data_IF_800994892445
#
_entry.id   IF_800994892445
#
_cell.length_a   1.000
_cell.length_b   1.000
_cell.length_c   1.000
_cell.angle_alpha   90.00
_cell.angle_beta   90.00
_cell.angle_gamma   90.00
#
_symmetry.space_group_name_H-M   'P 1'
#
loop_
_entity.id
_entity.type
_entity.pdbx_description
1 polymer ?
#
# COMPACT_ATOMS: atom_id res chain seq x y z
N UNK A 1 65.47 156.31 9.17
CA UNK A 1 64.51 155.00 9.78
C UNK A 1 64.03 153.60 8.81
N UNK A 2 63.17 154.83 7.81
CA UNK A 2 62.51 153.80 6.99
C UNK A 2 63.22 152.38 6.46
N UNK A 3 64.58 152.66 5.72
CA UNK A 3 65.67 151.65 5.45
C UNK A 3 65.21 150.07 6.52
N UNK A 4 65.41 150.14 7.88
CA UNK A 4 65.96 149.66 8.84
C UNK A 4 63.96 148.63 8.96
N UNK A 5 63.12 149.75 9.16
CA UNK A 5 61.94 148.82 8.86
C UNK A 5 61.58 147.88 8.02
N UNK A 6 62.02 148.65 6.43
CA UNK A 6 62.13 147.43 5.39
C UNK A 6 62.72 145.98 5.32
N UNK A 7 63.67 146.43 5.97
CA UNK A 7 64.39 144.59 6.61
C UNK A 7 64.04 143.84 7.06
N UNK A 8 63.49 144.68 8.57
CA UNK A 8 62.79 144.01 9.98
C UNK A 8 61.46 143.48 8.97
N UNK A 9 60.56 144.11 8.12
CA UNK A 9 59.26 143.49 7.53
C UNK A 9 59.99 142.78 6.45
N UNK A 10 60.93 142.56 5.43
CA UNK A 10 60.98 141.72 5.01
C UNK A 10 61.60 140.04 5.27
N UNK A 11 62.29 140.32 6.35
CA UNK A 11 62.57 139.05 7.71
C UNK A 11 61.48 138.37 8.08
N UNK A 12 60.19 139.16 8.48
CA UNK A 12 58.93 138.89 9.24
C UNK A 12 58.28 137.99 7.71
N UNK A 13 58.22 139.11 6.72
CA UNK A 13 57.68 138.30 5.70
C UNK A 13 58.55 136.64 5.07
N UNK A 14 59.66 136.63 5.27
CA UNK A 14 60.21 135.89 4.80
C UNK A 14 60.20 134.37 5.28
N UNK A 15 59.92 134.99 7.06
CA UNK A 15 59.70 133.54 8.01
C UNK A 15 58.45 133.37 7.96
N UNK A 16 57.16 133.87 7.63
CA UNK A 16 56.11 133.46 7.69
C UNK A 16 55.55 132.71 6.43
N UNK A 17 56.70 133.13 5.32
CA UNK A 17 56.42 132.44 4.25
C UNK A 17 57.02 130.99 4.51
N UNK A 18 58.09 130.85 4.93
CA UNK A 18 59.05 129.50 5.25
C UNK A 18 57.75 128.67 6.07
N UNK A 19 57.71 129.31 6.71
CA UNK A 19 56.97 128.77 8.18
C UNK A 19 54.87 128.09 7.69
N UNK A 20 54.50 128.76 6.79
CA UNK A 20 53.68 128.91 5.52
C UNK A 20 54.16 127.85 4.58
N UNK A 21 55.40 127.53 4.34
CA UNK A 21 55.68 126.45 3.41
C UNK A 21 55.73 125.19 4.21
N UNK A 22 56.46 125.06 5.52
CA UNK A 22 56.91 124.04 6.10
C UNK A 22 55.49 123.37 6.59
N UNK A 23 54.48 124.13 6.96
CA UNK A 23 53.29 123.82 7.43
C UNK A 23 52.44 123.61 6.66
N UNK A 24 52.88 124.05 5.13
CA UNK A 24 51.75 123.12 4.13
C UNK A 24 52.10 122.26 3.54
N UNK A 25 53.41 121.81 3.69
CA UNK A 25 54.13 120.57 3.22
C UNK A 25 54.41 119.52 4.71
N UNK A 26 53.93 119.84 5.76
CA UNK A 26 53.41 118.86 6.94
C UNK A 26 52.22 118.75 6.75
N UNK A 27 50.91 119.46 6.39
CA UNK A 27 50.07 119.15 6.15
C UNK A 27 49.39 117.92 4.44
N UNK A 28 50.23 118.61 3.60
CA UNK A 28 50.53 117.52 2.78
C UNK A 28 50.94 116.19 2.99
N UNK A 29 52.07 115.81 3.95
CA UNK A 29 52.55 114.42 4.03
C UNK A 29 51.54 113.89 5.04
N UNK A 30 50.59 114.36 6.21
CA UNK A 30 49.34 114.18 6.86
C UNK A 30 48.51 113.90 6.10
N UNK A 31 48.29 114.42 5.03
CA UNK A 31 47.28 113.79 4.23
C UNK A 31 47.17 113.01 3.53
N UNK A 32 48.52 112.74 2.92
CA UNK A 32 49.03 111.34 2.11
C UNK A 32 49.42 110.15 3.31
N UNK A 33 49.95 110.27 4.25
CA UNK A 33 49.77 108.98 5.49
C UNK A 33 48.54 108.49 5.37
N UNK A 34 47.58 109.61 6.07
CA UNK A 34 45.90 109.57 6.49
C UNK A 34 45.35 108.69 5.19
N UNK A 35 45.48 108.77 4.23
CA UNK A 35 44.87 108.64 2.64
C UNK A 35 45.76 107.25 2.15
N UNK A 36 46.82 107.22 2.48
CA UNK A 36 47.55 105.47 2.96
C UNK A 36 46.86 104.60 4.15
N UNK A 37 46.68 105.28 5.04
CA UNK A 37 45.97 104.67 6.35
C UNK A 37 44.24 104.25 6.12
N UNK A 38 43.79 104.76 5.55
CA UNK A 38 42.38 104.69 5.35
C UNK A 38 42.46 103.65 4.11
N UNK A 39 43.12 103.49 2.97
CA UNK A 39 43.65 102.58 1.50
C UNK A 39 43.66 101.17 2.24
N UNK A 40 45.06 101.01 3.32
CA UNK A 40 45.16 99.78 4.20
C UNK A 40 43.81 99.42 4.80
N UNK A 41 43.26 100.28 5.86
CA UNK A 41 42.08 100.10 6.86
C UNK A 41 41.06 99.55 5.42
N UNK A 42 40.41 100.02 4.36
CA UNK A 42 39.91 99.97 2.98
C UNK A 42 40.20 98.59 3.34
N UNK A 43 41.15 97.80 2.65
CA UNK A 43 41.60 97.02 1.92
C UNK A 43 41.90 95.52 2.96
N UNK A 44 42.10 96.11 3.93
CA UNK A 44 42.09 95.22 5.17
C UNK A 44 40.53 94.62 5.54
N UNK A 45 39.92 95.78 5.17
CA UNK A 45 38.06 95.35 5.77
C UNK A 45 37.55 94.72 4.31
N UNK A 46 38.01 95.20 3.14
CA UNK A 46 38.25 93.64 2.34
C UNK A 46 38.32 92.72 2.60
N UNK A 47 39.34 92.51 2.91
CA UNK A 47 40.25 91.49 3.02
C UNK A 47 39.27 90.48 4.31
N UNK A 48 38.98 91.44 5.40
CA UNK A 48 37.97 90.82 6.48
C UNK A 48 36.81 90.32 5.93
N UNK A 49 36.34 90.90 5.30
CA UNK A 49 34.96 90.28 3.91
C UNK A 49 35.25 89.26 3.82
N UNK A 50 35.67 89.29 2.58
CA UNK A 50 36.48 88.01 1.70
C UNK A 50 36.56 86.89 2.44
N UNK A 51 37.20 86.95 3.49
CA UNK A 51 37.68 85.81 4.70
C UNK A 51 36.50 85.16 5.63
N UNK A 52 35.84 86.21 6.00
CA UNK A 52 34.47 85.59 6.87
C UNK A 52 33.55 85.20 5.44
N UNK A 53 33.32 85.61 4.00
CA UNK A 53 32.34 84.75 3.37
C UNK A 53 33.12 83.32 3.07
N UNK A 54 34.76 83.15 2.88
CA UNK A 54 35.14 82.09 2.58
C UNK A 54 35.02 80.94 3.79
N UNK A 55 35.13 81.83 4.79
CA UNK A 55 34.74 80.78 6.44
C UNK A 55 33.38 80.01 6.23
N UNK A 56 32.20 81.27 6.12
CA UNK A 56 31.06 80.77 5.86
C UNK A 56 30.98 79.85 4.55
N UNK A 57 31.43 79.66 3.47
CA UNK A 57 31.24 78.81 2.54
C UNK A 57 31.72 77.45 2.84
N UNK A 58 33.66 77.57 3.70
CA UNK A 58 33.99 76.44 4.12
C UNK A 58 32.95 75.68 5.04
N UNK A 59 32.45 76.37 6.12
CA UNK A 59 31.35 75.99 7.39
C UNK A 59 30.45 75.48 6.23
N UNK A 60 29.56 75.67 5.42
CA UNK A 60 28.71 75.37 4.82
C UNK A 60 28.71 73.54 3.55
N UNK A 61 30.08 74.31 3.33
CA UNK A 61 31.03 72.57 2.85
C UNK A 61 30.93 71.65 3.74
N UNK A 62 31.76 72.24 4.59
CA UNK A 62 31.91 70.91 5.73
C UNK A 62 30.53 70.23 6.72
N UNK A 63 29.49 71.10 6.40
CA UNK A 63 28.18 70.54 6.91
C UNK A 63 27.97 69.50 6.07
N UNK A 64 27.57 69.57 4.67
CA UNK A 64 27.41 69.26 3.41
C UNK A 64 28.25 67.97 3.70
N UNK A 65 29.66 67.67 3.73
CA UNK A 65 30.50 67.05 3.52
C UNK A 65 29.90 65.68 4.53
N UNK A 66 29.79 66.28 5.84
CA UNK A 66 29.75 65.48 7.04
C UNK A 66 27.89 64.50 7.24
N UNK A 67 26.88 65.73 6.29
CA UNK A 67 25.75 65.01 6.02
C UNK A 67 26.42 63.65 4.62
N UNK A 68 26.68 64.23 3.68
CA UNK A 68 27.23 62.81 2.82
C UNK A 68 27.89 61.90 3.44
N UNK A 69 29.22 62.12 4.72
CA UNK A 69 29.33 61.42 5.31
C UNK A 69 28.87 60.42 6.55
N UNK A 70 27.62 61.21 6.43
CA UNK A 70 26.75 59.82 7.41
C UNK A 70 25.97 59.48 6.52
N UNK A 71 25.68 59.97 5.24
CA UNK A 71 24.40 58.93 4.71
C UNK A 71 24.99 57.75 3.98
N UNK A 72 26.66 58.10 3.26
CA UNK A 72 27.27 56.98 2.50
C UNK A 72 27.59 56.28 4.40
N UNK A 73 27.92 56.18 5.44
CA UNK A 73 27.74 55.41 6.26
C UNK A 73 26.67 54.81 6.53
N UNK A 74 25.40 55.21 6.59
CA UNK A 74 24.25 54.41 6.75
C UNK A 74 23.97 53.23 5.53
N UNK A 75 24.27 54.09 4.61
CA UNK A 75 24.28 53.20 3.03
C UNK A 75 25.33 51.61 2.99
N UNK A 76 26.40 52.40 3.99
CA UNK A 76 27.84 50.78 3.71
C UNK A 76 27.08 49.79 4.32
N UNK A 77 26.44 50.30 5.75
CA UNK A 77 26.00 49.42 6.94
C UNK A 77 24.61 48.95 6.57
N UNK A 78 23.84 49.59 5.44
CA UNK A 78 22.77 48.41 4.97
C UNK A 78 23.20 47.69 3.90
N UNK A 79 24.28 47.90 3.11
CA UNK A 79 25.07 47.37 2.27
C UNK A 79 25.76 45.89 2.73
N UNK A 80 26.30 46.12 4.08
CA UNK A 80 26.87 45.13 5.06
C UNK A 80 25.95 44.35 5.54
N UNK A 81 24.73 44.53 6.07
CA UNK A 81 23.30 43.70 6.68
C UNK A 81 23.01 42.64 5.30
N UNK A 82 22.85 43.60 4.36
CA UNK A 82 22.22 42.79 2.84
C UNK A 82 23.15 41.51 2.58
N UNK A 83 24.87 41.81 2.84
CA UNK A 83 25.67 40.71 2.35
C UNK A 83 25.67 39.82 3.61
N UNK A 84 25.90 40.03 4.61
CA UNK A 84 25.53 39.17 5.73
C UNK A 84 23.93 38.17 5.30
N UNK A 85 22.90 39.09 5.27
CA UNK A 85 21.70 38.26 4.68
C UNK A 85 21.54 37.48 3.59
N UNK A 86 22.10 37.55 2.26
CA UNK A 86 22.68 36.91 1.61
C UNK A 86 23.74 35.61 1.66
N UNK A 87 24.50 35.66 3.03
CA UNK A 87 25.81 34.77 2.68
C UNK A 87 24.80 33.55 3.61
N UNK A 88 24.05 34.01 5.01
CA UNK A 88 22.74 33.35 5.45
C UNK A 88 21.88 32.59 4.06
N UNK A 89 21.46 33.15 3.16
CA UNK A 89 20.47 32.57 1.95
C UNK A 89 21.37 31.65 1.57
N UNK A 90 22.30 31.51 1.22
CA UNK A 90 23.39 30.90 0.53
C UNK A 90 23.62 29.93 1.13
N UNK A 91 24.00 29.74 2.69
CA UNK A 91 24.24 28.82 3.21
C UNK A 91 22.88 27.79 3.41
N UNK A 92 21.56 28.46 3.41
CA UNK A 92 20.07 27.82 3.40
C UNK A 92 20.17 27.01 2.37
N UNK A 93 20.49 27.58 0.75
CA UNK A 93 20.50 26.75 -0.38
C UNK A 93 21.31 25.54 -0.63
N UNK A 94 22.10 26.20 0.03
CA UNK A 94 23.31 25.12 -0.11
C UNK A 94 23.35 23.58 0.91
N UNK A 95 22.54 24.33 2.13
CA UNK A 95 21.76 22.92 2.76
C UNK A 95 20.60 22.14 1.78
N UNK A 96 19.98 22.95 1.66
CA UNK A 96 18.92 22.46 1.12
C UNK A 96 19.19 21.90 -0.37
N UNK A 97 20.12 22.38 -1.24
CA UNK A 97 20.50 21.53 -2.03
C UNK A 97 21.53 20.47 -2.10
N UNK A 98 22.15 20.19 -0.91
CA UNK A 98 22.38 18.65 -0.40
C UNK A 98 21.60 17.71 -0.31
N UNK A 99 20.58 18.61 0.54
CA UNK A 99 19.57 17.80 1.30
C UNK A 99 18.71 16.70 -0.22
N UNK A 100 18.54 17.97 -1.25
CA UNK A 100 17.79 17.93 -2.45
C UNK A 100 18.66 16.36 -3.83
N UNK A 101 20.21 16.63 -3.56
CA UNK A 101 20.84 15.83 -3.92
C UNK A 101 20.83 14.74 -3.20
N UNK A 102 20.47 14.54 -1.71
CA UNK A 102 20.74 12.95 -1.01
C UNK A 102 19.03 12.14 -1.12
N UNK A 103 18.22 13.10 -1.60
CA UNK A 103 17.10 12.44 -1.54
C UNK A 103 16.73 12.34 -3.56
N UNK A 104 17.44 12.74 -4.25
CA UNK A 104 17.93 12.57 -5.75
C UNK A 104 18.38 10.89 -5.56
N UNK A 105 19.25 10.95 -4.55
CA UNK A 105 20.41 9.67 -5.11
C UNK A 105 19.63 8.85 -4.27
N UNK A 106 18.55 8.95 -3.14
CA UNK A 106 17.56 8.03 -2.64
C UNK A 106 16.74 7.64 -2.96
N UNK A 107 16.30 8.46 -4.38
CA UNK A 107 15.32 8.11 -5.79
C UNK A 107 15.47 7.39 -6.15
N UNK A 108 16.91 7.85 -7.17
CA UNK A 108 17.68 6.98 -7.98
C UNK A 108 18.01 5.51 -7.32
N UNK A 109 17.88 5.32 -5.81
CA UNK A 109 18.29 3.77 -5.67
C UNK A 109 16.74 3.07 -5.51
N UNK A 110 16.08 3.82 -5.09
CA UNK A 110 14.86 3.34 -5.31
C UNK A 110 13.96 2.92 -6.62
N UNK A 111 14.26 3.59 -7.20
CA UNK A 111 14.11 3.59 -8.71
C UNK A 111 14.53 2.25 -9.52
N UNK A 112 16.10 2.32 -8.85
CA UNK A 112 17.21 1.01 -9.30
C UNK A 112 16.53 -0.35 -8.84
N UNK A 113 15.81 -0.06 -7.76
CA UNK A 113 15.16 -1.27 -6.91
C UNK A 113 14.05 -1.65 -7.66
N UNK A 114 13.18 -0.58 -8.22
CA UNK A 114 12.04 -0.66 -8.99
C UNK A 114 12.53 -0.90 -10.38
N UNK A 115 13.67 -1.00 -10.66
CA UNK A 115 14.12 -1.49 -11.98
C UNK A 115 13.68 -2.54 -11.82
N UNK A 116 13.60 -3.52 -10.98
CA UNK A 116 12.81 -4.73 -10.47
C UNK A 116 11.21 -4.72 -10.79
N UNK A 117 10.90 -3.01 -10.86
CA UNK A 117 9.20 -3.84 -11.36
C UNK A 117 9.05 -3.76 -12.85
N UNK A 118 10.33 -4.06 -13.33
CA UNK A 118 9.76 -4.71 -14.73
C UNK A 118 9.95 -6.78 -14.23
N UNK A 119 10.42 -6.36 -13.80
CA UNK A 119 10.69 -8.14 -13.08
C UNK A 119 9.40 -8.83 -12.47
N UNK A 120 9.28 -7.51 -11.70
CA UNK A 120 7.73 -7.98 -10.50
C UNK A 120 6.68 -8.02 -11.55
N UNK A 121 6.48 -7.33 -12.78
CA UNK A 121 5.54 -6.98 -13.42
C UNK A 121 5.10 -8.52 -14.40
N UNK A 122 7.36 -9.40 -14.74
CA UNK A 122 7.10 -9.81 -15.59
C UNK A 122 6.84 -11.20 -14.76
N UNK A 123 7.28 -11.69 -13.87
CA UNK A 123 7.00 -12.30 -11.81
C UNK A 123 4.83 -12.26 -12.36
N UNK A 124 4.65 -11.11 -12.21
CA UNK A 124 3.10 -11.13 -11.95
C UNK A 124 2.28 -11.59 -13.38
N UNK A 125 3.26 -11.91 -14.41
CA UNK A 125 2.18 -12.47 -15.26
C UNK A 125 2.85 -13.60 -15.72
N UNK A 126 3.91 -13.90 -15.11
CA UNK A 126 3.87 -15.48 -14.93
C UNK A 126 2.97 -15.82 -14.08
N UNK A 127 2.48 -16.07 -12.66
CA UNK A 127 2.22 -15.96 -11.48
C UNK A 127 0.48 -16.02 -12.68
N UNK A 128 -0.13 -15.10 -13.31
CA UNK A 128 -1.04 -15.15 -13.65
C UNK A 128 -1.51 -16.23 -14.70
N UNK A 129 -0.56 -16.37 -15.74
CA UNK A 129 -0.31 -17.60 -16.33
C UNK A 129 -0.43 -18.86 -15.37
N UNK A 130 0.53 -19.49 -14.18
CA UNK A 130 0.04 -20.71 -13.44
C UNK A 130 -0.99 -20.33 -12.54
N UNK A 131 -1.34 -19.14 -12.31
CA UNK A 131 -2.63 -19.47 -11.74
C UNK A 131 -4.12 -20.07 -13.07
N UNK A 132 -4.17 -19.46 -13.86
CA UNK A 132 -4.85 -19.86 -14.76
C UNK A 132 -4.73 -21.01 -15.03
N UNK A 133 -4.06 -21.69 -15.41
CA UNK A 133 -3.24 -23.10 -15.23
C UNK A 133 -3.39 -23.90 -14.32
N UNK A 134 -3.07 -23.42 -12.85
CA UNK A 134 -3.69 -24.39 -12.03
C UNK A 134 -5.29 -24.22 -11.49
N UNK A 135 -5.63 -23.50 -11.99
CA UNK A 135 -7.48 -22.86 -12.35
C UNK A 135 -8.18 -24.29 -12.81
N UNK A 136 -7.25 -24.48 -14.47
CA UNK A 136 -8.19 -25.57 -15.59
C UNK A 136 -7.29 -26.75 -14.89
N UNK A 137 -6.20 -27.23 -14.26
CA UNK A 137 -6.17 -28.57 -13.48
C UNK A 137 -7.22 -28.53 -12.42
N UNK A 138 -7.73 -27.84 -11.65
CA UNK A 138 -8.26 -27.63 -10.60
C UNK A 138 -9.35 -28.05 -10.47
N UNK A 139 -10.21 -27.83 -12.17
CA UNK A 139 -11.13 -27.59 -12.61
C UNK A 139 -11.54 -29.13 -13.28
N UNK A 140 -10.60 -29.88 -14.11
CA UNK A 140 -10.05 -30.66 -14.46
C UNK A 140 -10.13 -31.93 -13.36
N UNK A 141 -9.20 -32.00 -12.26
CA UNK A 141 -9.22 -32.30 -11.23
C UNK A 141 -10.65 -32.81 -10.37
N UNK A 142 -11.46 -31.82 -9.97
CA UNK A 142 -12.77 -31.71 -9.76
C UNK A 142 -13.53 -32.15 -10.46
N UNK A 143 -14.12 -32.39 -11.83
CA UNK A 143 -14.40 -33.10 -12.52
C UNK A 143 -14.01 -34.82 -12.74
N UNK A 144 -12.86 -34.72 -12.28
CA UNK A 144 -12.44 -36.40 -12.42
C UNK A 144 -13.00 -36.74 -10.73
N UNK A 145 -12.93 -36.54 -9.95
CA UNK A 145 -13.63 -36.40 -8.88
C UNK A 145 -14.95 -36.77 -8.83
N UNK A 146 -15.34 -35.86 -9.73
CA UNK A 146 -17.16 -36.07 -9.70
C UNK A 146 -17.27 -37.28 -9.88
N UNK A 147 -16.77 -38.03 -11.48
CA UNK A 147 -16.36 -38.98 -12.62
C UNK A 147 -16.42 -40.15 -11.43
N UNK A 148 -15.55 -40.06 -10.71
CA UNK A 148 -15.13 -40.96 -9.67
C UNK A 148 -16.05 -41.48 -8.73
N UNK A 149 -16.75 -40.24 -7.88
CA UNK A 149 -17.81 -40.42 -7.00
C UNK A 149 -18.93 -41.76 -7.76
N UNK A 150 -19.46 -40.58 -9.00
CA UNK A 150 -20.31 -41.30 -9.39
C UNK A 150 -20.25 -42.81 -9.85
N UNK A 151 -18.95 -43.35 -10.34
CA UNK A 151 -18.31 -44.50 -10.75
C UNK A 151 -18.52 -45.34 -9.61
N UNK A 152 -18.27 -45.10 -8.38
CA UNK A 152 -18.14 -45.48 -7.36
C UNK A 152 -19.38 -45.43 -6.50
N UNK A 153 -20.31 -45.03 -6.48
CA UNK A 153 -21.93 -45.24 -6.32
C UNK A 153 -22.69 -46.09 -6.90
N UNK A 154 -22.04 -46.08 -8.83
CA UNK A 154 -22.78 -47.57 -9.97
C UNK A 154 -22.37 -48.61 -9.00
N UNK A 155 -20.67 -48.62 -8.54
CA UNK A 155 -20.04 -50.05 -7.99
C UNK A 155 -20.73 -50.62 -6.46
N UNK A 156 -20.87 -49.47 -5.82
CA UNK A 156 -21.35 -49.60 -4.75
C UNK A 156 -22.78 -50.01 -4.75
N UNK A 157 -23.66 -49.42 -5.71
CA UNK A 157 -25.01 -50.56 -5.92
C UNK A 157 -25.20 -51.96 -6.78
N UNK A 158 -24.39 -51.78 -7.81
CA UNK A 158 -23.81 -53.20 -8.22
C UNK A 158 -23.35 -54.59 -6.91
N UNK A 159 -22.63 -53.68 -6.39
CA UNK A 159 -21.66 -54.53 -5.46
C UNK A 159 -23.23 -55.36 -4.06
N UNK A 160 -24.15 -54.23 -4.06
CA UNK A 160 -25.26 -54.25 -2.83
C UNK A 160 -26.16 -55.34 -3.44
N UNK A 161 -26.64 -55.71 -5.45
CA UNK A 161 -27.15 -55.83 -5.98
C UNK A 161 -26.99 -57.31 -5.84
N UNK A 162 -25.82 -57.52 -6.14
CA UNK A 162 -24.43 -58.86 -5.90
C UNK A 162 -24.47 -59.78 -4.64
N UNK A 163 -24.50 -58.66 -4.07
CA UNK A 163 -24.45 -59.90 -2.31
C UNK A 163 -26.33 -60.12 -1.50
N UNK A 164 -27.12 -59.34 -2.56
CA UNK A 164 -27.94 -59.89 -2.54
C UNK A 164 -28.59 -60.83 -3.27
N UNK A 165 -28.15 -61.11 -4.42
CA UNK A 165 -28.30 -61.87 -5.39
C UNK A 165 -27.37 -63.26 -4.36
N UNK A 166 -26.16 -63.22 -3.61
CA UNK A 166 -25.22 -64.19 -3.11
C UNK A 166 -26.16 -64.61 -2.00
N UNK A 167 -26.77 -63.58 -1.14
CA UNK A 167 -27.56 -64.13 -0.36
C UNK A 167 -29.00 -64.86 -0.23
N UNK A 168 -29.58 -64.54 -1.27
CA UNK A 168 -30.65 -65.49 -1.80
C UNK A 168 -30.39 -66.96 -2.43
N UNK A 169 -28.83 -66.98 -2.91
CA UNK A 169 -28.42 -67.98 -3.37
C UNK A 169 -28.05 -69.31 -2.20
N UNK A 170 -27.48 -68.26 -1.38
CA UNK A 170 -26.95 -69.24 0.07
C UNK A 170 -27.82 -69.52 0.69
N UNK A 171 -28.82 -68.68 1.15
CA UNK A 171 -30.52 -69.02 1.81
C UNK A 171 -31.50 -69.85 0.96
N UNK A 172 -31.05 -70.69 0.47
CA UNK A 172 -31.50 -72.17 -0.89
C UNK A 172 -32.87 -71.25 -1.04
N UNK A 173 -33.26 -70.35 -1.61
CA UNK A 173 -34.70 -69.39 -1.81
C UNK A 173 -35.13 -70.04 -3.55
N UNK A 174 -35.06 -70.99 -3.55
CA UNK A 174 -35.80 -71.53 -4.95
C UNK A 174 -36.94 -70.33 -5.29
N UNK A 175 -37.01 -69.70 -6.65
CA UNK A 175 -37.78 -68.80 -7.27
C UNK A 175 -38.65 -69.74 -7.83
N UNK A 176 -40.24 -69.14 -7.46
CA UNK A 176 -41.03 -69.78 -8.16
C UNK A 176 -41.33 -69.75 -9.32
N UNK A 177 -42.35 -70.37 -10.11
CA UNK A 177 -42.80 -71.84 -9.66
C UNK A 177 -41.57 -72.95 -9.95
N UNK A 178 -41.06 -73.55 -9.37
CA UNK A 178 -40.60 -75.01 -9.46
C UNK A 178 -41.43 -76.10 -9.43
N UNK A 179 -41.76 -76.99 -10.53
CA UNK A 179 -42.16 -78.14 -10.86
C UNK A 179 -41.50 -79.41 -11.49
N UNK A 180 -41.12 -80.10 -10.67
CA UNK A 180 -40.12 -81.33 -11.40
C UNK A 180 -40.71 -82.70 -11.36
N UNK A 181 -40.09 -83.90 -11.82
CA UNK A 181 -39.94 -85.12 -11.16
C UNK A 181 -38.93 -85.93 -11.18
N UNK A 182 -39.03 -87.11 -10.39
CA UNK A 182 -37.55 -87.58 -9.84
C UNK A 182 -37.02 -88.38 -11.24
N UNK A 183 -36.39 -88.21 -11.58
CA UNK A 183 -35.34 -89.46 -12.93
C UNK A 183 -35.51 -90.74 -12.36
N UNK A 184 -34.51 -90.48 -11.33
CA UNK A 184 -34.38 -91.71 -10.89
C UNK A 184 -34.33 -92.01 -9.05
N UNK A 185 -34.78 -92.94 -8.82
CA UNK A 185 -34.57 -93.03 -7.09
C UNK A 185 -33.55 -93.67 -6.60
N UNK A 186 -32.61 -93.34 -5.55
CA UNK A 186 -31.61 -94.63 -5.39
C UNK A 186 -31.69 -94.34 -3.94
N UNK A 187 -32.64 -95.57 -3.55
CA UNK A 187 -33.47 -95.55 -2.49
C UNK A 187 -32.17 -96.34 -1.14
N UNK A 188 -31.47 -97.19 -1.86
CA UNK A 188 -30.77 -97.47 -1.16
C UNK A 188 -29.36 -96.77 -0.43
N UNK A 189 -29.13 -96.08 -1.00
CA UNK A 189 -28.21 -94.79 -0.89
C UNK A 189 -28.73 -93.55 -0.22
N UNK A 190 -29.97 -93.55 -0.05
CA UNK A 190 -31.06 -92.18 -0.04
C UNK A 190 -30.65 -90.84 -0.62
N UNK A 191 -30.16 -91.01 -1.91
CA UNK A 191 -30.23 -90.02 -3.07
C UNK A 191 -31.48 -90.34 -3.97
N UNK A 192 -32.11 -88.89 -4.60
CA UNK A 192 -32.41 -88.91 -5.66
C UNK A 192 -31.93 -87.79 -6.88
N UNK A 193 -32.00 -88.53 -8.03
CA UNK A 193 -32.00 -87.54 -9.12
C UNK A 193 -33.09 -87.08 -9.60
N UNK A 194 -33.28 -85.59 -10.03
CA UNK A 194 -34.51 -84.92 -10.21
C UNK A 194 -34.63 -84.38 -11.19
N UNK A 195 -35.41 -84.71 -12.08
CA UNK A 195 -35.17 -83.47 -13.43
C UNK A 195 -35.66 -82.23 -13.09
N UNK A 196 -34.60 -81.18 -12.85
CA UNK A 196 -34.41 -79.76 -12.88
C UNK A 196 -33.00 -79.24 -11.91
N UNK A 197 -32.55 -78.65 -12.43
CA UNK A 197 -31.15 -78.09 -12.48
C UNK A 197 -31.36 -76.77 -11.95
N UNK A 198 -30.07 -75.65 -11.86
CA UNK A 198 -29.62 -74.41 -12.00
C UNK A 198 -30.09 -73.46 -12.74
N UNK A 199 -30.65 -73.91 -14.45
CA UNK A 199 -31.41 -73.63 -15.32
C UNK A 199 -33.24 -72.94 -14.95
N UNK A 200 -33.58 -74.35 -13.76
CA UNK A 200 -34.77 -73.76 -13.38
C UNK A 200 -35.06 -73.62 -12.12
N UNK A 201 -33.98 -72.95 -11.94
CA UNK A 201 -33.53 -71.90 -10.49
C UNK A 201 -33.72 -73.23 -9.21
N UNK A 202 -32.91 -73.91 -9.52
CA UNK A 202 -32.75 -74.99 -8.13
C UNK A 202 -31.41 -74.62 -7.85
N UNK A 203 -31.15 -74.63 -6.40
CA UNK A 203 -29.96 -73.91 -5.34
C UNK A 203 -29.56 -74.77 -4.57
N UNK A 204 -28.10 -74.83 -4.27
CA UNK A 204 -27.61 -76.02 -3.22
C UNK A 204 -28.29 -75.66 -1.84
N UNK A 205 -28.32 -76.47 -1.14
CA UNK A 205 -29.18 -76.43 -0.02
C UNK A 205 -30.27 -76.30 0.21
N UNK A 206 -31.02 -76.03 -0.77
CA UNK A 206 -32.70 -75.88 -1.04
C UNK A 206 -33.48 -77.02 -0.04
N UNK A 207 -34.76 -77.23 0.09
CA UNK A 207 -35.70 -77.80 0.48
C UNK A 207 -36.34 -78.49 -0.68
N UNK A 208 -37.34 -79.77 -1.02
CA UNK A 208 -38.15 -79.54 -1.66
C UNK A 208 -38.77 -80.80 -1.28
N UNK A 209 -40.29 -81.16 -1.37
CA UNK A 209 -41.05 -81.43 -1.13
C UNK A 209 -41.76 -82.48 -2.37
N UNK A 210 -41.67 -83.98 -1.99
CA UNK A 210 -41.59 -85.33 -2.93
C UNK A 210 -43.28 -85.20 -2.73
N UNK A 211 -44.13 -85.68 -3.81
CA UNK A 211 -45.45 -85.98 -3.50
C UNK A 211 -45.66 -87.01 -4.81
N UNK A 212 -46.56 -87.30 -4.64
CA UNK A 212 -47.59 -88.75 -5.35
C UNK A 212 -48.75 -88.44 -5.29
N UNK A 213 -49.73 -88.13 -6.21
CA UNK A 213 -51.07 -88.10 -6.49
C UNK A 213 -51.58 -86.64 -5.55
N UNK A 214 -50.81 -85.78 -4.88
CA UNK A 214 -51.31 -84.91 -4.27
C UNK A 214 -50.72 -85.47 -2.81
N UNK A 215 -49.97 -86.32 -2.15
CA UNK A 215 -50.22 -86.69 -0.89
C UNK A 215 -48.46 -86.57 -1.14
N UNK A 216 -47.93 -85.62 0.29
CA UNK A 216 -47.00 -85.98 0.54
C UNK A 216 -45.82 -87.33 0.83
N UNK A 217 -44.60 -87.56 0.34
CA UNK A 217 -43.54 -88.86 0.42
C UNK A 217 -42.60 -88.25 1.82
N UNK A 218 -41.80 -87.54 0.98
CA UNK A 218 -41.00 -87.44 1.78
C UNK A 218 -40.20 -85.77 1.78
N UNK A 219 -39.39 -85.22 2.14
CA UNK A 219 -38.61 -83.77 1.84
C UNK A 219 -36.73 -84.51 1.45
N UNK A 220 -36.83 -83.47 0.25
CA UNK A 220 -35.33 -83.80 -0.02
C UNK A 220 -34.40 -82.48 0.40
N UNK A 221 -33.10 -82.65 0.39
CA UNK A 221 -31.99 -81.87 0.28
C UNK A 221 -31.30 -81.82 -0.51
N UNK A 222 -31.63 -80.79 -1.60
CA UNK A 222 -30.43 -80.48 -2.73
C UNK A 222 -29.36 -80.89 -2.10
N UNK A 223 -27.77 -81.41 -2.73
CA UNK A 223 -26.56 -81.44 -2.27
C UNK A 223 -25.82 -80.92 -3.47
N UNK A 224 -26.21 -81.29 -4.57
CA UNK A 224 -25.63 -80.48 -5.60
C UNK A 224 -26.32 -80.53 -6.75
N UNK A 225 -26.11 -79.41 -7.41
CA UNK A 225 -27.33 -79.37 -8.83
C UNK A 225 -26.41 -78.42 -10.13
N UNK A 226 -26.34 -79.19 -11.21
CA UNK A 226 -26.25 -79.04 -12.60
C UNK A 226 -27.38 -78.56 -13.27
N UNK A 227 -26.92 -77.87 -14.57
CA UNK A 227 -27.48 -76.89 -15.89
C UNK A 227 -29.43 -77.90 -15.65
N UNK A 228 -29.28 -78.92 -15.68
CA UNK A 228 -30.62 -79.04 -16.72
C UNK A 228 -31.01 -80.72 -14.86
N UNK A 229 -30.20 -81.22 -14.15
CA UNK A 229 -30.42 -82.21 -13.23
C UNK A 229 -29.91 -81.57 -11.98
N UNK A 230 -29.99 -82.29 -10.95
CA UNK A 230 -29.90 -82.37 -9.37
C UNK A 230 -30.38 -83.56 -8.20
N UNK A 231 -29.26 -83.27 -7.30
CA UNK A 231 -28.81 -84.67 -7.00
C UNK A 231 -29.22 -84.29 -5.69
N UNK A 232 -30.22 -84.92 -4.88
CA UNK A 232 -30.89 -84.49 -3.76
C UNK A 232 -31.14 -85.56 -2.74
N UNK A 233 -30.97 -85.88 -1.44
CA UNK A 233 -30.67 -86.58 -0.48
C UNK A 233 -31.54 -86.34 0.75
N UNK A 234 -32.64 -87.51 0.71
CA UNK A 234 -33.60 -88.08 1.55
C UNK A 234 -33.43 -87.26 2.74
N UNK A 235 -34.31 -86.19 3.11
CA UNK A 235 -33.90 -85.89 4.63
C UNK A 235 -34.50 -87.25 5.93
N UNK A 236 -33.32 -87.37 6.58
CA UNK A 236 -33.60 -88.62 7.36
C UNK A 236 -35.46 -88.24 8.00
N UNK A 237 -36.02 -89.21 8.50
CA UNK A 237 -37.15 -88.82 9.05
C UNK A 237 -38.31 -88.46 8.45
N UNK A 238 -38.03 -88.13 7.22
CA UNK A 238 -39.14 -87.27 6.89
C UNK A 238 -40.13 -88.06 5.82
N UNK A 239 -39.75 -89.45 5.75
CA UNK A 239 -39.74 -90.50 4.83
C UNK A 239 -41.43 -90.65 5.87
N UNK A 240 -42.58 -91.18 4.67
CA UNK A 240 -43.74 -91.75 5.54
C UNK A 240 -43.62 -93.09 5.69
N UNK A 241 -43.60 -93.89 6.40
CA UNK A 241 -43.50 -95.44 7.14
C UNK A 241 -44.19 -96.43 6.02
N UNK A 242 -43.08 -97.19 5.54
CA UNK A 242 -43.94 -98.10 4.13
C UNK A 242 -43.94 -97.49 2.87
N UNK A 243 -43.66 -96.30 2.90
CA UNK A 243 -43.05 -95.37 1.63
C UNK A 243 -41.90 -95.28 0.82
N UNK A 244 -41.67 -95.40 -0.51
CA UNK A 244 -40.58 -95.48 -1.05
C UNK A 244 -40.61 -94.07 -2.35
N UNK A 245 -39.58 -93.71 -1.97
CA UNK A 245 -39.52 -92.37 -3.77
C UNK A 245 -39.51 -93.30 -5.04
N UNK A 246 -40.18 -93.13 -6.17
CA UNK A 246 -40.13 -93.60 -7.05
C UNK A 246 -39.98 -93.00 -8.35
N UNK A 247 -39.56 -93.00 -9.71
CA UNK A 247 -39.80 -92.75 -10.61
C UNK A 247 -40.68 -91.87 -11.38
N UNK A 248 -40.80 -91.21 -11.45
CA UNK A 248 -42.29 -89.88 -11.86
C UNK A 248 -43.03 -89.48 -10.73
N UNK A 249 -42.13 -89.15 -9.17
CA UNK A 249 -43.04 -88.42 -8.28
C UNK A 249 -42.57 -87.09 -8.42
N UNK A 250 -43.98 -86.37 -8.22
CA UNK A 250 -44.35 -85.19 -8.58
C UNK A 250 -42.85 -84.15 -7.19
N UNK A 251 -42.22 -83.08 -7.69
CA UNK A 251 -41.30 -82.33 -6.94
C UNK A 251 -41.90 -81.11 -6.88
N UNK A 252 -41.94 -80.57 -5.70
CA UNK A 252 -42.42 -79.13 -5.66
C UNK A 252 -41.99 -78.08 -4.73
N UNK A 253 -41.77 -77.19 -4.79
CA UNK A 253 -41.23 -76.53 -3.30
C UNK A 253 -41.81 -76.56 -2.21
N UNK A 254 -41.25 -76.59 -1.15
CA UNK A 254 -41.49 -76.98 0.09
C UNK A 254 -42.20 -75.30 0.27
N UNK A 255 -43.54 -75.49 0.28
CA UNK A 255 -44.18 -74.12 0.49
C UNK A 255 -44.61 -73.59 2.35
N UNK A 256 -44.32 -74.86 3.24
CA UNK A 256 -43.94 -74.74 4.14
C UNK A 256 -43.10 -74.56 5.15
N UNK A 257 -43.05 -73.14 5.22
CA UNK A 257 -41.93 -72.78 6.62
C UNK A 257 -42.19 -73.65 7.55
N UNK A 258 -40.94 -74.63 8.12
CA UNK A 258 -41.00 -74.91 9.71
C UNK A 258 -41.98 -74.07 10.52
N UNK A 259 -42.88 -74.47 11.34
CA UNK A 259 -43.40 -74.00 12.81
C UNK A 259 -42.54 -73.71 13.33
N UNK A 260 -41.78 -72.65 13.38
CA UNK A 260 -40.84 -72.26 15.33
C UNK A 260 -41.65 -73.30 16.13
N UNK A 261 -41.62 -74.33 16.29
CA UNK A 261 -41.99 -75.31 17.63
C UNK A 261 -41.19 -74.27 18.71
N UNK A 262 -42.45 -73.32 19.17
CA UNK A 262 -42.66 -72.90 20.93
C UNK A 262 -42.54 -74.13 21.16
N UNK A 263 -41.88 -74.36 22.21
CA UNK A 263 -41.68 -75.20 23.36
C UNK A 263 -41.32 -74.16 24.48
N UNK A 264 -42.25 -73.55 24.91
CA UNK A 264 -42.10 -72.94 26.22
C UNK A 264 -41.96 -73.56 27.38
N UNK A 265 -40.89 -73.93 28.17
CA UNK A 265 -40.89 -74.33 29.71
C UNK A 265 -39.37 -74.31 30.10
N UNK A 266 -40.01 -73.90 31.78
CA UNK A 266 -39.54 -72.69 32.74
C UNK A 266 -38.40 -72.39 33.41
N UNK A 267 -37.76 -71.30 33.66
CA UNK A 267 -36.38 -71.11 34.68
C UNK A 267 -37.26 -72.07 36.10
N UNK A 268 -36.53 -72.23 36.64
CA UNK A 268 -36.13 -72.55 38.19
C UNK A 268 -35.17 -72.06 38.75
N UNK A 269 -35.62 -71.44 40.00
CA UNK A 269 -34.51 -70.35 40.42
C UNK A 269 -34.06 -70.96 41.63
N UNK A 270 -32.79 -69.51 42.13
CA UNK A 270 -32.58 -69.69 44.06
C UNK A 270 -31.36 -69.91 43.97
N UNK A 271 -29.78 -69.10 45.13
CA UNK A 271 -30.13 -68.12 45.63
C UNK A 271 -28.27 -68.10 46.10
N UNK A 272 -27.81 -67.49 47.30
CA UNK A 272 -27.71 -66.33 47.34
C UNK A 272 -25.97 -65.99 47.76
N UNK A 273 -25.70 -64.97 47.82
CA UNK A 273 -24.21 -64.51 48.46
C UNK A 273 -23.55 -64.83 49.44
N UNK A 274 -22.37 -64.05 50.07
CA UNK A 274 -22.27 -62.86 50.56
C UNK A 274 -20.59 -62.86 50.18
N UNK A 275 -20.41 -61.25 50.40
CA UNK A 275 -19.07 -60.41 50.41
C UNK A 275 -18.70 -59.42 49.63
N UNK A 276 -19.24 -57.69 50.56
CA UNK A 276 -18.42 -56.56 50.03
C UNK A 276 -17.95 -56.41 50.86
N UNK A 277 -17.34 -54.46 50.76
CA UNK A 277 -16.45 -53.64 48.97
C UNK A 277 -15.61 -53.58 49.62
N UNK A 278 -15.38 -51.81 48.82
CA UNK A 278 -15.51 -51.24 47.92
C UNK A 278 -14.52 -50.64 46.84
N UNK A 279 -14.78 -49.16 45.92
CA UNK A 279 -14.19 -48.68 45.65
C UNK A 279 -13.30 -48.55 43.95
N UNK A 280 -12.68 -48.13 43.39
CA UNK A 280 -13.28 -46.82 42.75
C UNK A 280 -13.49 -46.37 41.09
N UNK A 281 -14.00 -45.86 40.74
CA UNK A 281 -13.73 -44.45 39.63
C UNK A 281 -14.33 -45.33 38.24
N UNK A 282 -15.45 -44.40 37.57
CA UNK A 282 -15.61 -44.54 36.59
C UNK A 282 -15.45 -42.82 35.86
N UNK A 283 -14.85 -42.58 34.49
CA UNK A 283 -14.44 -41.50 33.91
C UNK A 283 -14.76 -41.67 32.30
N UNK A 284 -15.67 -41.31 31.66
CA UNK A 284 -16.02 -41.04 29.98
C UNK A 284 -15.16 -40.80 29.30
N UNK A 285 -15.32 -40.52 28.02
CA UNK A 285 -14.43 -40.27 26.83
C UNK A 285 -14.77 -39.06 26.71
N UNK A 286 -14.84 -38.35 25.09
CA UNK A 286 -13.70 -37.17 25.66
C UNK A 286 -13.97 -36.17 24.14
N UNK A 287 -13.12 -35.12 24.42
CA UNK A 287 -13.20 -33.81 23.70
C UNK A 287 -11.83 -33.62 22.56
N UNK A 288 -11.72 -32.76 21.94
CA UNK A 288 -10.77 -32.33 20.28
C UNK A 288 -9.61 -31.48 20.92
N UNK A 289 -8.47 -31.36 20.10
CA UNK A 289 -7.48 -30.71 20.30
C UNK A 289 -7.35 -29.06 20.13
N UNK A 290 -6.59 -28.32 21.06
CA UNK A 290 -6.29 -26.68 20.47
C UNK A 290 -5.16 -26.81 19.36
N UNK A 291 -5.94 -25.43 18.29
CA UNK A 291 -5.24 -24.96 17.26
C UNK A 291 -4.13 -24.06 18.08
N UNK A 292 -2.55 -23.93 16.97
CA UNK A 292 -1.59 -23.33 17.26
C UNK A 292 -1.43 -21.84 16.99
N UNK A 293 -0.31 -21.24 17.82
CA UNK A 293 -0.04 -19.83 18.28
C UNK A 293 0.47 -19.11 16.98
N UNK A 294 0.54 -17.89 16.77
CA UNK A 294 0.25 -16.69 15.60
C UNK A 294 1.62 -16.11 15.88
N UNK A 295 2.79 -16.42 14.97
CA UNK A 295 3.80 -15.14 15.03
C UNK A 295 4.48 -14.32 14.60
N UNK A 296 3.44 -13.34 14.38
CA UNK A 296 3.69 -11.92 13.61
C UNK A 296 2.93 -10.82 14.81
N UNK A 297 4.01 -10.17 15.88
CA UNK A 297 4.11 -9.48 16.61
C UNK A 297 4.09 -7.90 15.93
N UNK A 298 2.86 -7.29 15.81
CA UNK A 298 3.27 -5.46 15.98
C UNK A 298 3.20 -4.89 17.24
N UNK A 299 3.83 -3.54 17.63
CA UNK A 299 4.00 -3.23 18.73
C UNK A 299 2.59 -2.67 19.23
N UNK A 300 2.32 -3.14 20.40
CA UNK A 300 0.67 -2.34 21.01
C UNK A 300 1.33 -0.81 21.23
N UNK A 301 0.53 -0.07 21.29
CA UNK A 301 0.27 1.98 22.31
C UNK A 301 -0.55 1.17 22.61
N UNK A 302 -1.00 1.17 23.81
CA UNK A 302 -1.75 1.13 25.30
C UNK A 302 -1.35 1.82 26.68
N UNK A 303 -1.07 2.63 26.93
CA UNK A 303 -1.19 3.17 28.03
C UNK A 303 -2.19 4.11 28.83
N UNK A 304 -3.44 3.42 29.92
CA UNK A 304 -4.25 4.45 29.92
C UNK A 304 -4.09 5.06 31.58
N UNK A 305 -4.18 6.66 31.23
CA UNK A 305 -4.50 7.31 32.52
C UNK A 305 -5.38 8.17 32.58
N UNK A 306 -6.00 7.76 33.74
CA UNK A 306 -7.61 8.68 34.24
C UNK A 306 -6.91 10.09 34.60
N UNK A 307 -7.86 11.19 34.45
CA UNK A 307 -7.85 12.10 35.56
C UNK A 307 -8.43 13.65 34.39
N UNK A 308 -9.16 14.27 34.79
CA UNK A 308 -9.65 15.57 35.07
C UNK A 308 -9.72 16.61 34.14
N UNK A 309 -10.77 17.04 33.26
CA UNK A 309 -10.70 18.54 33.79
C UNK A 309 -11.07 19.62 35.04
N UNK A 310 -11.02 20.95 35.00
CA UNK A 310 -11.05 21.83 34.12
C UNK A 310 -10.15 22.84 33.18
N UNK A 311 -10.77 23.94 32.68
CA UNK A 311 -10.61 25.31 32.54
C UNK A 311 -9.50 26.00 31.97
N UNK A 312 -10.09 26.96 30.56
CA UNK A 312 -8.91 27.39 29.68
C UNK A 312 -8.14 28.57 30.58
N UNK A 313 -6.86 29.22 30.01
CA UNK A 313 -7.31 30.46 29.23
C UNK A 313 -6.96 30.83 27.49
N UNK A 314 -7.27 31.52 27.24
CA UNK A 314 -7.20 32.80 25.70
C UNK A 314 -5.91 32.65 25.41
N UNK A 315 -5.54 32.73 23.52
CA UNK A 315 -4.74 33.95 23.77
C UNK A 315 -4.69 33.58 21.80
N UNK A 316 -5.55 34.62 21.07
CA UNK A 316 -5.22 35.29 19.82
C UNK A 316 -4.27 34.82 18.53
N UNK A 317 -5.38 34.68 18.14
CA UNK A 317 -4.66 34.29 15.64
C UNK A 317 -4.56 35.86 15.78
N UNK A 318 -3.26 36.28 15.29
CA UNK A 318 -2.77 37.33 14.45
C UNK A 318 -3.66 37.47 13.31
N UNK A 319 -3.73 36.67 12.51
CA UNK A 319 -4.49 37.44 10.86
C UNK A 319 -6.32 37.38 10.32
N UNK A 320 -6.90 38.65 10.73
CA UNK A 320 -7.85 38.80 10.88
C UNK A 320 -7.77 39.39 9.36
N UNK A 321 -8.74 39.21 7.86
CA UNK A 321 -9.22 39.89 6.98
C UNK A 321 -10.33 39.69 6.80
N UNK A 322 -11.23 40.59 7.00
CA UNK A 322 -12.58 40.57 7.18
C UNK A 322 -13.96 40.09 5.88
N UNK A 323 -14.73 39.16 6.42
CA UNK A 323 -16.27 39.39 5.71
C UNK A 323 -17.05 40.54 5.46
N UNK A 324 -17.31 40.63 4.04
CA UNK A 324 -18.86 41.16 3.36
C UNK A 324 -18.80 39.89 2.18
N UNK A 325 -20.19 40.08 1.82
CA UNK A 325 -21.34 40.39 2.10
C UNK A 325 -22.08 39.25 0.80
N UNK A 326 -23.63 39.02 0.63
CA UNK A 326 -24.21 38.20 -0.23
C UNK A 326 -25.07 38.66 -1.10
N UNK A 327 -25.58 37.63 -2.32
CA UNK A 327 -26.73 38.14 -2.77
C UNK A 327 -26.50 37.51 -4.47
N UNK A 328 -28.00 36.66 -4.72
CA UNK A 328 -27.73 36.43 -6.11
C UNK A 328 -28.41 37.56 -7.25
N UNK A 329 -28.40 36.56 -8.45
CA UNK A 329 -29.73 36.84 -9.42
C UNK A 329 -29.08 37.08 -10.67
N UNK A 330 -29.25 36.12 -12.15
CA UNK A 330 -29.94 36.95 -13.11
C UNK A 330 -28.78 37.33 -14.48
N UNK A 331 -28.80 35.79 -15.42
CA UNK A 331 -28.76 36.36 -17.06
C UNK A 331 -27.75 36.30 -17.73
N UNK A 332 -27.49 35.26 -18.69
CA UNK A 332 -26.63 35.07 -20.10
C UNK A 332 -27.29 35.99 -21.07
N UNK A 333 -26.94 35.68 -22.42
CA UNK A 333 -25.50 35.43 -22.55
C UNK A 333 -24.87 36.70 -24.06
N UNK A 334 -23.29 36.51 -23.80
CA UNK A 334 -22.75 36.94 -25.37
C UNK A 334 -21.18 36.61 -25.23
N UNK A 335 -20.83 35.83 -26.37
CA UNK A 335 -19.60 35.89 -26.53
C UNK A 335 -19.14 37.26 -27.41
N UNK A 336 -18.01 38.06 -27.58
CA UNK A 336 -16.50 37.61 -28.04
C UNK A 336 -15.43 38.01 -27.75
N UNK A 337 -14.27 37.77 -28.32
CA UNK A 337 -12.89 38.74 -28.32
C UNK A 337 -11.87 38.60 -26.69
N UNK A 338 -10.26 38.27 -27.47
CA UNK A 338 -9.22 37.76 -26.89
C UNK A 338 -8.85 39.39 -26.52
N UNK A 339 -8.27 39.68 -25.43
CA UNK A 339 -6.99 40.85 -25.21
C UNK A 339 -5.84 40.28 -24.83
N UNK A 340 -4.79 41.34 -25.12
CA UNK A 340 -3.34 40.55 -25.51
C UNK A 340 -2.73 40.23 -24.48
N UNK A 341 -1.11 39.59 -24.98
CA UNK A 341 -0.33 38.96 -23.82
C UNK A 341 0.46 40.67 -23.54
N UNK A 342 0.35 40.67 -22.47
CA UNK A 342 1.70 41.65 -21.72
C UNK A 342 2.53 41.31 -21.29
N UNK A 343 3.34 41.41 -20.82
CA UNK A 343 4.88 41.47 -20.40
C UNK A 343 5.34 40.28 -19.18
N UNK A 344 5.67 39.77 -20.09
CA UNK A 344 6.91 38.69 -19.35
C UNK A 344 8.31 39.72 -18.76
N UNK A 345 8.58 39.93 -17.32
CA UNK A 345 9.70 40.93 -16.59
C UNK A 345 10.96 39.98 -16.59
N UNK A 346 11.82 38.59 -17.40
CA UNK A 346 12.51 38.46 -17.67
C UNK A 346 13.27 37.97 -18.81
N UNK A 347 13.01 38.72 -19.89
CA UNK A 347 13.20 38.39 -21.23
C UNK A 347 14.78 38.91 -21.39
N UNK A 348 15.60 38.60 -21.76
CA UNK A 348 17.36 39.03 -21.95
C UNK A 348 16.89 39.58 -23.48
N UNK A 349 18.07 41.02 -23.52
CA UNK A 349 17.61 41.91 -24.59
C UNK A 349 18.40 40.90 -25.95
N UNK A 350 17.98 41.12 -27.14
CA UNK A 350 17.90 40.77 -28.63
C UNK A 350 18.86 41.08 -29.14
N UNK A 351 20.03 40.45 -29.32
CA UNK A 351 21.32 41.32 -30.26
C UNK A 351 20.94 41.16 -31.59
N UNK A 352 21.14 42.33 -32.11
CA UNK A 352 21.23 42.92 -33.34
C UNK A 352 21.78 42.38 -34.45
N UNK A 353 20.98 42.11 -35.69
CA UNK A 353 21.84 41.27 -36.66
C UNK A 353 23.26 41.70 -37.47
N UNK A 354 23.61 40.76 -37.46
CA UNK A 354 24.86 40.80 -38.75
C UNK A 354 24.37 41.15 -40.16
N UNK A 355 25.06 42.43 -40.83
CA UNK A 355 25.09 41.76 -42.61
C UNK A 355 26.72 41.55 -42.78
N UNK A 356 25.51 40.38 -43.86
CA UNK A 356 26.87 39.36 -44.71
C UNK A 356 27.60 40.30 -45.63
N UNK A 357 28.67 40.10 -45.93
CA UNK A 357 29.63 40.14 -47.01
C UNK A 357 31.09 40.40 -46.72
N UNK A 358 32.20 39.64 -47.30
CA UNK A 358 33.28 39.56 -47.95
C UNK A 358 34.68 39.49 -47.06
N UNK A 359 35.29 38.47 -47.75
CA UNK A 359 36.34 38.14 -48.08
C UNK A 359 37.63 38.26 -46.99
N UNK A 360 38.69 37.42 -46.92
CA UNK A 360 40.21 37.02 -46.97
C UNK A 360 40.91 37.96 -46.16
N UNK A 361 40.92 37.93 -45.29
CA UNK A 361 42.73 38.01 -44.54
C UNK A 361 43.21 37.22 -43.64
N UNK A 362 44.50 36.55 -43.59
CA UNK A 362 44.86 36.30 -41.68
C UNK A 362 46.84 36.90 -42.07
N UNK A 363 46.28 37.66 -41.18
CA UNK A 363 48.09 37.50 -40.26
C UNK A 363 48.30 37.81 -38.97
N UNK A 364 49.20 37.59 -38.49
CA UNK A 364 50.30 37.55 -37.41
C UNK A 364 49.92 37.90 -36.40
N UNK A 365 50.47 36.64 -34.97
CA UNK A 365 50.34 36.83 -33.97
C UNK A 365 51.49 38.16 -33.10
N UNK A 366 51.11 38.96 -32.36
CA UNK A 366 52.08 39.74 -31.59
C UNK A 366 52.40 39.10 -30.41
N UNK A 367 52.90 39.67 -28.88
CA UNK A 367 53.37 38.70 -28.10
C UNK A 367 53.05 39.80 -27.53
N UNK A 368 52.04 39.21 -25.82
CA UNK A 368 51.90 39.88 -24.66
C UNK A 368 52.84 40.79 -23.94
N UNK A 369 53.04 42.11 -23.79
CA UNK A 369 53.97 43.06 -23.03
C UNK A 369 53.97 42.84 -21.05
N UNK A 370 52.95 41.78 -20.91
CA UNK A 370 53.13 41.82 -19.42
C UNK A 370 53.26 40.59 -18.57
N UNK A 371 54.27 39.82 -19.15
CA UNK A 371 55.19 38.81 -18.96
C UNK A 371 56.55 39.13 -18.29
N UNK A 372 56.70 39.63 -16.97
CA UNK A 372 57.27 39.66 -15.77
C UNK A 372 57.16 39.60 -14.73
#
# INVERSE_FOLDING_TARGET
MWKVLLVISAAVLGGSAYLSWDNQNTLKSTRVEKQRAVQERDLQQQQLETAQKNLETAKAETASMKEEATKLQVQADEAKAKVSENDLKIANLKTELEAKKTDLDKAKKLIAEVGDLKKLKDEMIKLNADIQKAQIEAETAQAQVAQAEVAKEKLENVAKELEALKEDQEAGKIRPPFESTVKRAYNQWGFVVITGGNDQGVVKKAQLDVSRRGQPICKLLITSVEPGESVAEVIPGSLIPGQTVQEGDMVTKTDNPIPQLDESVPAPPSKPAPGAPPAEGGAPAPAAPPSATDPFGAPAEGGAMEGGAPAAPSATDPFGAPAEGGAMEGGAPAAPAAPPAENDPFGAPAAPAAPAGGAENKPAATPDPFAQ
#
